data_IF_341010802424
#
_entry.id   IF_341010802424
#
_cell.length_a   1.000
_cell.length_b   1.000
_cell.length_c   1.000
_cell.angle_alpha   90.00
_cell.angle_beta   90.00
_cell.angle_gamma   90.00
#
_symmetry.space_group_name_H-M   'P 1'
#
loop_
_entity.id
_entity.type
_entity.pdbx_description
1 polymer ?
#
# COMPACT_ATOMS: atom_id res chain seq x y z
N UNK A 1 30.51 -4.78 6.24
CA UNK A 1 29.31 -5.04 6.90
C UNK A 1 28.21 -4.29 6.34
N UNK A 2 27.58 -4.34 5.39
CA UNK A 2 26.24 -3.61 5.03
C UNK A 2 24.94 -4.24 4.11
N UNK A 3 24.55 -5.08 4.68
CA UNK A 3 23.33 -5.76 4.14
C UNK A 3 22.01 -4.70 4.29
N UNK A 4 21.93 -3.72 5.02
CA UNK A 4 20.90 -3.03 4.81
C UNK A 4 20.53 -2.04 3.34
N UNK A 5 21.81 -1.67 2.62
CA UNK A 5 21.62 -1.22 1.51
C UNK A 5 20.82 -2.33 -0.04
N UNK A 6 20.77 -3.21 0.38
CA UNK A 6 20.77 -5.30 -0.61
C UNK A 6 18.84 -4.83 -0.60
N UNK A 7 18.31 -4.74 0.24
CA UNK A 7 16.86 -5.21 0.51
C UNK A 7 15.87 -3.98 -0.11
N UNK A 8 16.20 -2.46 -0.03
CA UNK A 8 15.73 -1.62 -0.32
C UNK A 8 15.70 -2.01 -2.05
N UNK A 9 16.92 -2.06 -2.73
CA UNK A 9 17.24 -1.99 -4.17
C UNK A 9 16.43 -3.45 -4.75
N UNK A 10 15.85 -4.31 -4.26
CA UNK A 10 15.38 -5.77 -4.54
C UNK A 10 13.95 -5.15 -4.78
N UNK A 11 12.90 -4.31 -4.05
CA UNK A 11 11.93 -4.18 -4.26
C UNK A 11 11.39 -3.34 -5.77
N UNK A 12 13.05 -2.48 -6.03
CA UNK A 12 13.14 -2.08 -7.43
C UNK A 12 13.35 -3.03 -8.75
N UNK A 13 13.04 -3.45 -8.70
CA UNK A 13 13.09 -4.97 -9.37
C UNK A 13 11.76 -5.20 -10.62
N UNK A 14 11.65 -3.72 -11.38
CA UNK A 14 10.77 -3.02 -12.34
C UNK A 14 9.52 -3.86 -11.92
N UNK A 15 8.61 -3.24 -11.03
CA UNK A 15 7.23 -3.12 -10.66
C UNK A 15 6.48 -3.18 -12.19
N UNK A 16 5.62 -3.84 -12.33
CA UNK A 16 4.65 -4.09 -13.42
C UNK A 16 4.19 -2.69 -13.58
N UNK A 17 4.04 -2.25 -15.03
CA UNK A 17 2.80 -1.31 -15.28
C UNK A 17 1.44 -1.23 -15.13
N UNK A 18 0.79 -2.34 -14.68
CA UNK A 18 -0.64 -2.63 -14.72
C UNK A 18 -0.43 -3.53 -13.36
N UNK A 19 0.13 -3.63 -11.94
CA UNK A 19 -0.16 -4.04 -10.88
C UNK A 19 0.14 -2.87 -10.18
N UNK A 20 -1.24 -2.81 -9.40
CA UNK A 20 -1.28 -1.33 -8.20
C UNK A 20 -0.35 -2.70 -6.84
N UNK A 21 0.80 -2.16 -6.69
CA UNK A 21 1.36 -2.24 -5.51
C UNK A 21 0.52 -1.52 -4.23
N UNK A 22 0.35 -2.56 -3.63
CA UNK A 22 0.05 -1.77 -1.78
C UNK A 22 0.99 -2.56 -0.92
N UNK A 23 1.21 -1.39 -0.35
CA UNK A 23 2.19 -2.00 0.67
C UNK A 23 2.09 -1.04 2.10
N UNK A 24 2.46 -1.26 2.62
CA UNK A 24 2.82 -1.09 3.97
C UNK A 24 3.96 -0.81 5.07
N UNK A 25 4.69 0.18 5.01
CA UNK A 25 6.06 0.22 5.72
C UNK A 25 5.61 0.98 7.15
N UNK A 26 6.35 -0.26 8.14
CA UNK A 26 5.97 0.20 9.02
C UNK A 26 7.13 0.90 10.27
N UNK A 27 6.30 2.30 10.86
CA UNK A 27 7.08 3.33 11.44
C UNK A 27 7.77 2.76 12.35
N UNK A 28 9.10 2.80 12.68
CA UNK A 28 9.96 2.85 14.25
C UNK A 28 9.32 3.41 15.04
N UNK A 29 8.73 4.72 15.08
CA UNK A 29 8.04 5.34 15.75
C UNK A 29 6.94 6.43 15.28
N UNK A 30 5.96 6.89 15.94
CA UNK A 30 5.56 5.85 16.91
C UNK A 30 4.92 4.46 16.77
N UNK A 31 5.01 3.99 17.62
CA UNK A 31 4.30 2.24 17.92
C UNK A 31 3.19 2.06 17.02
N UNK A 32 2.84 0.98 16.12
CA UNK A 32 1.73 0.89 15.82
C UNK A 32 1.50 2.08 14.71
N UNK A 33 2.34 2.85 14.25
CA UNK A 33 2.23 3.56 12.31
C UNK A 33 2.86 3.12 11.56
N UNK A 34 2.24 3.13 10.53
CA UNK A 34 2.81 2.74 8.79
C UNK A 34 2.29 3.95 8.03
N UNK A 35 3.22 3.38 7.22
CA UNK A 35 3.20 4.07 5.62
C UNK A 35 2.52 3.62 5.25
N UNK A 36 0.94 3.63 4.64
CA UNK A 36 0.49 2.93 3.40
C UNK A 36 0.70 3.61 1.93
N UNK A 37 1.24 3.02 1.11
CA UNK A 37 1.61 3.10 -0.19
C UNK A 37 0.86 2.63 -1.24
N UNK A 38 0.25 3.14 -2.47
CA UNK A 38 -0.62 2.66 -3.69
C UNK A 38 0.55 3.17 -4.71
N UNK A 39 1.28 2.47 -5.17
CA UNK A 39 2.22 2.70 -6.07
C UNK A 39 1.42 1.56 -7.51
N UNK A 40 1.53 2.19 -9.36
CA UNK A 40 1.71 1.25 -10.35
C UNK A 40 3.30 1.09 -10.71
N UNK A 41 4.28 0.51 -11.00
CA UNK A 41 5.04 -0.02 -11.48
C UNK A 41 6.18 0.89 -10.23
N UNK A 42 6.49 2.05 -10.92
CA UNK A 42 7.62 2.68 -10.06
C UNK A 42 6.79 3.78 -9.78
N UNK A 43 5.74 3.85 -9.38
CA UNK A 43 5.26 5.68 -9.63
C UNK A 43 4.00 5.28 -8.32
N UNK A 44 4.08 6.21 -7.27
CA UNK A 44 3.40 6.09 -6.44
C UNK A 44 2.17 7.32 -6.45
N UNK A 45 1.17 6.48 -6.59
CA UNK A 45 -0.46 7.08 -6.89
C UNK A 45 -0.73 7.80 -5.74
N UNK A 46 -0.66 7.07 -4.62
CA UNK A 46 -1.58 7.45 -3.36
C UNK A 46 -0.46 7.34 -2.26
N UNK A 47 -0.20 7.92 -0.77
CA UNK A 47 0.23 7.64 0.32
C UNK A 47 0.51 8.31 1.53
N UNK A 48 -0.15 7.64 2.28
CA UNK A 48 -0.22 8.09 3.68
C UNK A 48 0.25 7.29 4.96
N UNK A 49 0.74 8.14 5.59
CA UNK A 49 1.14 7.93 7.33
C UNK A 49 -0.07 7.61 8.14
N UNK A 50 -0.46 6.60 8.90
CA UNK A 50 -1.48 6.46 9.32
C UNK A 50 -1.38 5.70 10.33
N UNK A 51 -1.87 5.57 11.56
CA UNK A 51 -2.03 4.59 12.69
C UNK A 51 -2.44 2.89 11.94
N UNK A 52 -1.71 1.57 12.45
CA UNK A 52 -1.74 0.46 12.41
C UNK A 52 -2.94 0.12 13.42
N UNK A 53 -3.24 0.27 14.58
CA UNK A 53 -4.36 0.25 15.72
C UNK A 53 -5.95 -0.29 14.89
N UNK A 54 -6.51 -1.39 15.54
CA UNK A 54 -8.11 -1.64 14.72
C UNK A 54 -8.58 -0.40 14.31
N UNK A 55 -8.59 0.90 15.24
CA UNK A 55 -9.67 2.19 14.83
C UNK A 55 -8.80 2.38 13.63
N UNK A 56 -7.49 2.37 12.78
CA UNK A 56 -7.65 3.12 11.94
C UNK A 56 -7.50 2.25 10.16
N UNK A 57 -8.54 0.86 10.58
CA UNK A 57 -8.66 0.18 9.33
C UNK A 57 -10.10 1.14 8.85
N UNK A 58 -10.90 2.07 9.48
CA UNK A 58 -12.06 2.32 9.62
C UNK A 58 -11.29 4.03 8.48
N UNK A 59 -10.16 4.84 9.12
CA UNK A 59 -9.93 5.78 8.62
C UNK A 59 -8.99 5.26 7.46
N UNK A 60 -8.41 4.25 6.95
CA UNK A 60 -7.79 4.06 5.69
C UNK A 60 -8.85 4.00 4.73
N UNK A 61 -9.96 3.03 5.07
CA UNK A 61 -11.05 2.70 4.10
C UNK A 61 -11.55 3.99 3.77
N UNK A 62 -11.89 4.93 4.87
CA UNK A 62 -12.76 5.94 4.18
C UNK A 62 -11.82 7.02 3.31
N UNK A 63 -10.18 7.00 3.37
CA UNK A 63 -9.18 7.66 2.64
C UNK A 63 -9.00 6.90 1.13
N UNK A 64 -9.32 5.44 1.07
CA UNK A 64 -8.94 4.84 0.20
C UNK A 64 -10.94 5.09 -0.53
N UNK A 65 -12.02 4.80 -0.14
CA UNK A 65 -12.83 5.42 -1.13
C UNK A 65 -13.01 6.95 -1.60
N UNK A 66 -12.51 7.57 -1.03
CA UNK A 66 -12.26 9.43 -1.31
C UNK A 66 -11.37 9.46 -2.42
N UNK A 67 -9.98 8.45 -2.43
CA UNK A 67 -8.99 8.29 -3.53
C UNK A 67 -9.12 7.11 -4.64
N UNK A 68 -10.38 6.44 -4.65
CA UNK A 68 -10.90 5.14 -5.51
C UNK A 68 -10.67 5.85 -7.34
N UNK A 69 -11.22 6.83 -7.34
CA UNK A 69 -11.60 7.33 -8.71
C UNK A 69 -9.86 7.34 -9.06
N UNK A 70 -9.14 7.96 -8.51
CA UNK A 70 -7.48 8.11 -8.63
C UNK A 70 -7.22 6.83 -9.14
N UNK A 71 -6.81 5.81 -8.04
CA UNK A 71 -6.82 4.52 -8.08
C UNK A 71 -7.06 3.58 -9.52
N UNK A 72 -8.43 3.69 -9.56
CA UNK A 72 -9.41 3.02 -10.67
C UNK A 72 -8.67 3.87 -11.89
N UNK A 73 -8.63 5.33 -12.25
CA UNK A 73 -7.88 5.71 -13.18
C UNK A 73 -6.62 5.74 -13.39
N UNK A 74 -6.05 4.80 -12.98
CA UNK A 74 -4.37 4.52 -13.06
C UNK A 74 -4.33 2.96 -13.91
N UNK A 75 -5.60 2.10 -14.33
CA UNK A 75 -5.53 1.58 -15.40
C UNK A 75 -4.67 0.05 -14.62
N UNK A 76 -4.65 -0.19 -13.98
CA UNK A 76 -4.42 -1.56 -13.41
C UNK A 76 -5.26 -2.59 -13.53
N UNK A 77 -4.76 -3.67 -13.80
CA UNK A 77 -5.28 -4.92 -14.26
C UNK A 77 -5.04 -6.05 -12.82
N UNK A 78 -3.99 -6.04 -11.54
CA UNK A 78 -3.53 -6.97 -11.35
C UNK A 78 -3.49 -5.71 -9.78
N UNK A 79 -3.49 -6.59 -8.57
CA UNK A 79 -3.22 -5.69 -7.20
C UNK A 79 -2.29 -7.02 -6.45
N UNK A 80 -1.46 -6.17 -6.22
CA UNK A 80 -0.23 -6.75 -5.16
C UNK A 80 0.26 -6.51 -4.00
N UNK A 81 0.02 -7.24 -2.55
CA UNK A 81 0.03 -6.86 -1.56
C UNK A 81 1.68 -6.92 -0.73
N UNK A 82 2.11 -6.27 0.11
CA UNK A 82 3.35 -6.13 0.47
C UNK A 82 3.37 -5.91 1.69
N UNK A 83 3.65 -6.53 2.95
CA UNK A 83 3.73 -6.38 4.20
C UNK A 83 2.21 -6.23 4.77
N UNK A 84 1.26 -6.15 4.04
CA UNK A 84 -0.46 -6.00 4.40
C UNK A 84 -1.41 -7.33 5.04
N UNK A 85 -1.39 -7.68 5.95
CA UNK A 85 -2.11 -8.28 6.92
C UNK A 85 -3.60 -8.81 6.35
N UNK A 86 -3.71 -10.15 6.29
CA UNK A 86 -4.93 -10.99 5.07
C UNK A 86 -6.11 -9.68 5.93
N UNK A 87 -6.18 -9.60 6.86
CA UNK A 87 -7.71 -9.03 7.22
C UNK A 87 -7.97 -7.52 6.68
N UNK A 88 -6.48 -6.88 6.75
CA UNK A 88 -6.47 -5.50 6.09
C UNK A 88 -6.80 -5.61 4.30
N UNK A 89 -6.20 -6.93 3.74
CA UNK A 89 -6.15 -7.06 2.34
C UNK A 89 -7.44 -7.12 2.02
N UNK A 90 -8.37 -7.94 2.63
CA UNK A 90 -9.87 -8.45 1.73
C UNK A 90 -11.01 -7.17 2.48
N UNK A 91 -10.45 -6.18 3.36
CA UNK A 91 -10.95 -4.83 3.16
C UNK A 91 -10.80 -4.15 2.10
N UNK A 92 -9.55 -3.82 1.35
CA UNK A 92 -9.45 -3.29 0.66
C UNK A 92 -9.41 -3.28 -0.81
N UNK A 93 -9.85 -5.11 -1.23
CA UNK A 93 -10.44 -5.95 -1.83
C UNK A 93 -11.90 -5.46 -2.32
N UNK A 94 -12.44 -5.50 -1.03
CA UNK A 94 -13.92 -4.62 -1.00
C UNK A 94 -14.15 -3.40 -1.26
N UNK A 95 -12.95 -2.22 -0.97
CA UNK A 95 -13.48 -0.98 -1.64
C UNK A 95 -12.95 -0.84 -3.03
N UNK A 96 -12.02 -1.50 -3.46
CA UNK A 96 -11.50 -1.30 -4.87
C UNK A 96 -12.51 -2.34 -5.57
N UNK A 97 -13.56 -2.82 -4.95
CA UNK A 97 -14.59 -3.71 -6.07
C UNK A 97 -14.01 -4.96 -6.30
N UNK A 98 -13.70 -5.75 -5.44
CA UNK A 98 -12.95 -7.28 -5.82
C UNK A 98 -13.51 -7.96 -4.73
#
# INVERSE_FOLDING_TARGET
MGLVETLISKVHSRRDAKTLYVSIDELPRPRDWGTVDFSIGNLSLISRDMSLDGSATEELVHWLEENLKKIQGSGYERVEYVNVSEGLQGRIDRVLGR
#
